data_IF_430512940780
#
_entry.id   IF_430512940780
#
_cell.length_a   1.000
_cell.length_b   1.000
_cell.length_c   1.000
_cell.angle_alpha   90.00
_cell.angle_beta   90.00
_cell.angle_gamma   90.00
#
_symmetry.space_group_name_H-M   'P 1'
#
loop_
_entity.id
_entity.type
_entity.pdbx_description
1 polymer ?
#
# COMPACT_ATOMS: atom_id res chain seq x y z
N UNK A 1 8.29 12.04 -10.29
CA UNK A 1 7.56 13.81 -10.56
C UNK A 1 8.92 14.52 -10.88
N UNK A 2 9.30 14.97 -9.76
CA UNK A 2 10.48 15.85 -9.96
C UNK A 2 11.66 15.86 -11.12
N UNK A 3 12.00 14.45 -11.40
CA UNK A 3 13.02 14.92 -12.32
C UNK A 3 12.56 14.78 -13.46
N UNK A 4 11.34 14.89 -14.23
CA UNK A 4 11.18 14.79 -15.10
C UNK A 4 11.17 16.28 -16.10
N UNK A 5 11.99 16.97 -17.02
CA UNK A 5 11.95 18.88 -16.90
C UNK A 5 10.89 19.04 -17.65
N UNK A 6 9.97 17.89 -19.01
CA UNK A 6 9.33 18.30 -19.10
C UNK A 6 7.74 18.41 -18.86
N UNK A 7 8.06 18.31 -17.52
CA UNK A 7 6.46 17.74 -16.46
C UNK A 7 5.57 16.85 -16.63
N UNK A 8 6.25 16.28 -17.73
CA UNK A 8 4.99 14.89 -18.63
C UNK A 8 4.39 13.88 -17.28
N UNK A 9 5.14 13.60 -15.96
CA UNK A 9 4.82 13.10 -14.88
C UNK A 9 4.13 13.44 -14.07
N UNK A 10 2.91 12.98 -13.62
CA UNK A 10 2.14 13.90 -12.89
C UNK A 10 1.20 12.30 -11.50
N UNK A 11 1.24 13.00 -10.54
CA UNK A 11 0.25 12.56 -9.49
C UNK A 11 -0.99 13.00 -10.12
N UNK A 12 -2.02 11.71 -9.72
CA UNK A 12 -3.59 12.00 -10.01
C UNK A 12 -4.02 12.07 -8.84
N UNK A 13 -5.28 13.63 -8.54
CA UNK A 13 -5.28 14.13 -7.27
C UNK A 13 -6.36 13.10 -7.12
N UNK A 14 -7.33 12.53 -7.37
CA UNK A 14 -8.34 11.73 -7.51
C UNK A 14 -8.12 10.50 -6.49
N UNK A 15 -7.04 9.53 -7.11
CA UNK A 15 -6.54 8.51 -6.55
C UNK A 15 -5.10 8.16 -6.19
N UNK A 16 -4.45 9.46 -6.62
CA UNK A 16 -3.14 9.59 -6.01
C UNK A 16 -1.90 8.51 -7.12
N UNK A 17 -2.42 7.87 -8.17
CA UNK A 17 -1.66 7.10 -8.92
C UNK A 17 -1.10 8.34 -9.62
N UNK A 18 0.58 7.59 -10.32
CA UNK A 18 1.50 8.53 -10.97
C UNK A 18 1.23 7.84 -12.35
N UNK A 19 1.42 8.88 -13.02
CA UNK A 19 0.90 8.47 -14.50
C UNK A 19 2.34 9.02 -15.39
N UNK A 20 2.57 8.79 -16.53
CA UNK A 20 3.43 9.82 -17.32
C UNK A 20 2.60 9.82 -18.88
N UNK A 21 2.42 11.14 -18.83
CA UNK A 21 1.42 11.29 -19.95
C UNK A 21 2.23 11.18 -21.25
N UNK A 22 1.88 10.29 -22.59
CA UNK A 22 2.46 9.64 -23.59
C UNK A 22 2.74 11.06 -24.38
N UNK A 23 1.59 12.17 -24.51
CA UNK A 23 2.32 13.22 -25.42
C UNK A 23 2.64 14.45 -24.95
N UNK A 24 2.50 14.13 -23.49
CA UNK A 24 3.46 15.34 -22.99
C UNK A 24 5.11 14.85 -22.71
N UNK A 25 5.29 13.44 -22.81
CA UNK A 25 6.82 12.97 -23.16
C UNK A 25 7.33 13.11 -24.22
N UNK A 26 8.67 14.26 -23.61
CA UNK A 26 9.97 14.32 -24.75
C UNK A 26 10.93 13.20 -24.99
N UNK A 27 10.99 12.31 -23.77
CA UNK A 27 11.90 11.40 -24.13
C UNK A 27 13.61 12.11 -23.71
N UNK A 28 13.44 13.17 -22.63
CA UNK A 28 14.48 13.33 -22.16
C UNK A 28 15.24 12.35 -21.29
N UNK A 29 14.19 10.98 -20.58
CA UNK A 29 15.19 9.94 -20.26
C UNK A 29 15.41 10.06 -18.57
N UNK A 30 15.74 11.37 -17.88
CA UNK A 30 15.67 11.47 -16.72
C UNK A 30 15.32 10.96 -15.96
N UNK A 31 13.81 10.71 -15.88
CA UNK A 31 12.86 10.12 -15.20
C UNK A 31 13.43 8.16 -14.80
N UNK A 32 14.48 8.22 -15.54
CA UNK A 32 14.15 6.66 -15.67
C UNK A 32 15.70 6.18 -14.32
N UNK A 33 16.99 7.36 -14.39
CA UNK A 33 17.99 6.77 -13.48
C UNK A 33 17.47 7.43 -12.40
N UNK A 34 16.29 8.28 -12.28
CA UNK A 34 15.96 9.06 -10.90
C UNK A 34 14.60 8.44 -9.92
N UNK A 35 14.59 7.30 -10.79
CA UNK A 35 13.53 6.18 -9.73
C UNK A 35 14.21 5.62 -9.25
N UNK A 36 14.53 5.85 -7.65
CA UNK A 36 15.29 4.72 -6.88
C UNK A 36 15.03 3.05 -7.04
N UNK A 37 13.55 2.92 -7.60
CA UNK A 37 13.07 1.60 -7.12
C UNK A 37 13.10 1.18 -8.67
N UNK A 38 13.57 1.59 -9.93
CA UNK A 38 14.13 1.62 -11.25
C UNK A 38 12.59 0.76 -11.70
N UNK A 39 11.42 1.17 -11.77
CA UNK A 39 10.12 1.09 -12.13
C UNK A 39 9.70 2.29 -13.41
N UNK A 40 10.24 2.76 -13.89
CA UNK A 40 10.34 3.56 -15.04
C UNK A 40 10.85 2.94 -15.68
N UNK A 41 10.76 2.34 -17.45
CA UNK A 41 10.93 1.96 -18.47
C UNK A 41 10.88 2.70 -19.67
N UNK A 42 12.10 2.64 -20.36
CA UNK A 42 12.52 3.35 -21.51
C UNK A 42 11.73 2.53 -22.32
N UNK A 43 10.68 2.75 -23.35
CA UNK A 43 10.58 2.32 -24.94
C UNK A 43 11.19 2.97 -26.08
N UNK A 44 12.08 2.49 -26.17
CA UNK A 44 13.46 2.85 -27.33
C UNK A 44 12.00 2.44 -28.80
N UNK A 45 11.05 2.23 -29.17
CA UNK A 45 10.44 2.41 -30.37
C UNK A 45 9.56 3.77 -30.74
N UNK A 46 9.20 3.73 -29.36
CA UNK A 46 8.04 5.13 -29.13
C UNK A 46 9.06 6.22 -28.63
N UNK A 47 10.40 6.27 -28.44
CA UNK A 47 11.14 7.22 -27.83
C UNK A 47 10.43 7.80 -26.67
N UNK A 48 9.71 7.02 -25.66
CA UNK A 48 9.02 7.66 -24.56
C UNK A 48 9.04 6.87 -23.37
N UNK A 49 8.87 7.30 -22.29
CA UNK A 49 9.23 6.23 -21.05
C UNK A 49 8.22 5.90 -20.38
N UNK A 50 7.57 4.92 -20.07
CA UNK A 50 6.34 3.89 -19.27
C UNK A 50 6.75 3.44 -18.15
N UNK A 51 5.44 3.14 -17.59
CA UNK A 51 5.66 2.86 -15.91
C UNK A 51 4.60 1.57 -15.69
N UNK A 52 4.19 1.41 -15.17
CA UNK A 52 3.12 0.55 -14.35
C UNK A 52 1.91 1.56 -13.74
N UNK A 53 1.09 1.42 -14.30
CA UNK A 53 -0.17 2.58 -14.65
C UNK A 53 -1.20 1.96 -13.13
N UNK A 54 -0.82 1.13 -12.37
CA UNK A 54 -1.95 0.92 -11.18
C UNK A 54 -3.39 0.56 -11.80
N UNK A 55 -3.54 0.03 -13.31
CA UNK A 55 -4.73 -0.61 -13.94
C UNK A 55 -5.47 0.51 -13.37
N UNK A 56 -5.42 2.18 -13.68
CA UNK A 56 -6.50 2.59 -13.05
C UNK A 56 -7.66 2.98 -13.94
N UNK A 57 -7.59 2.13 -15.54
CA UNK A 57 -9.19 2.02 -16.17
C UNK A 57 -10.07 0.83 -15.25
N UNK A 58 -9.30 -0.13 -14.60
CA UNK A 58 -9.76 -1.31 -13.44
C UNK A 58 -10.12 -0.31 -12.29
N UNK A 59 -9.11 0.57 -11.73
CA UNK A 59 -9.42 1.42 -10.58
C UNK A 59 -10.84 2.19 -10.76
N UNK A 60 -10.60 3.26 -11.70
CA UNK A 60 -12.01 3.56 -11.80
C UNK A 60 -12.87 3.71 -11.96
N UNK A 61 -13.34 1.85 -12.47
CA UNK A 61 -14.76 0.96 -12.08
C UNK A 61 -14.80 -0.29 -10.47
N UNK A 62 -13.61 0.34 -9.55
CA UNK A 62 -14.25 0.15 -8.56
C UNK A 62 -13.44 -1.94 -8.44
N UNK A 63 -12.61 -1.75 -9.76
CA UNK A 63 -12.20 -3.01 -9.87
C UNK A 63 -9.96 -3.35 -9.34
N UNK A 64 -9.88 -4.56 -9.13
CA UNK A 64 -8.53 -4.83 -8.53
C UNK A 64 -7.67 -4.54 -9.56
N UNK A 65 -6.09 -4.27 -9.64
CA UNK A 65 -5.31 -4.36 -11.06
C UNK A 65 -5.59 -5.54 -10.99
N UNK A 66 -4.75 -5.96 -11.91
CA UNK A 66 -4.43 -6.96 -12.82
C UNK A 66 -3.89 -8.08 -11.88
N UNK A 67 -2.83 -7.56 -11.40
CA UNK A 67 -1.49 -8.28 -10.83
C UNK A 67 -1.67 -8.16 -9.33
N UNK A 68 -2.81 -7.70 -9.02
CA UNK A 68 -3.64 -8.08 -7.60
C UNK A 68 -4.82 -8.97 -7.52
N UNK A 69 -5.80 -9.22 -8.49
CA UNK A 69 -6.83 -10.17 -9.02
C UNK A 69 -5.84 -11.01 -9.37
N UNK A 70 -4.99 -11.27 -10.16
CA UNK A 70 -4.24 -12.61 -10.88
C UNK A 70 -3.25 -13.00 -9.76
N UNK A 71 -3.07 -12.47 -8.42
CA UNK A 71 -2.36 -13.37 -7.47
C UNK A 71 -3.18 -14.09 -6.31
N UNK A 72 -2.49 -15.63 -7.28
CA UNK A 72 -2.81 -16.51 -6.56
C UNK A 72 -2.16 -17.14 -5.20
N UNK A 73 -1.05 -16.50 -4.98
CA UNK A 73 -1.05 -16.51 -3.13
C UNK A 73 -1.74 -15.40 -2.03
N UNK A 74 -2.67 -14.81 -3.13
CA UNK A 74 -3.38 -13.96 -2.23
C UNK A 74 -3.11 -12.51 -1.06
N UNK A 75 -1.77 -12.21 -1.13
CA UNK A 75 -0.98 -11.69 -0.71
C UNK A 75 -1.48 -10.10 -0.86
N UNK A 76 -1.75 -9.94 -1.50
CA UNK A 76 -1.90 -8.46 -1.92
C UNK A 76 -3.31 -7.74 -1.23
N UNK A 77 -3.52 -6.39 -1.21
CA UNK A 77 -4.73 -5.99 -0.63
C UNK A 77 -4.45 -4.78 -1.19
N UNK A 78 -5.62 -3.96 -1.69
CA UNK A 78 -5.63 -2.85 -2.00
C UNK A 78 -7.03 -2.05 -1.12
N UNK A 79 -6.51 -0.79 -0.65
CA UNK A 79 -7.29 0.10 0.21
C UNK A 79 -7.19 1.25 0.15
N UNK A 80 -7.83 2.62 0.28
CA UNK A 80 -7.74 3.60 0.48
C UNK A 80 -7.21 4.09 1.76
N UNK A 81 -6.34 4.89 1.40
CA UNK A 81 -5.85 5.72 2.59
C UNK A 81 -5.36 7.14 2.65
N UNK A 82 -6.43 7.55 3.42
CA UNK A 82 -5.74 9.04 3.73
C UNK A 82 -4.97 9.62 3.80
N UNK A 83 -4.26 10.49 3.38
CA UNK A 83 -2.87 11.33 4.06
C UNK A 83 -3.12 12.68 4.06
N UNK A 84 -2.48 13.39 4.71
CA UNK A 84 -2.49 14.92 4.63
C UNK A 84 -1.13 15.44 3.53
N UNK A 85 -1.34 16.04 2.64
CA UNK A 85 -0.31 16.40 1.66
C UNK A 85 0.68 17.91 2.12
N UNK A 86 0.20 18.17 3.14
CA UNK A 86 1.54 19.65 3.61
C UNK A 86 2.17 18.90 4.77
N UNK A 87 2.23 17.48 4.91
CA UNK A 87 3.09 17.13 5.59
C UNK A 87 4.10 15.87 4.98
N UNK A 88 3.36 15.48 3.93
CA UNK A 88 4.64 14.97 2.93
C UNK A 88 5.77 15.33 2.73
N UNK A 89 6.07 16.71 2.69
CA UNK A 89 7.73 17.22 2.48
C UNK A 89 8.01 17.27 3.52
N UNK A 90 7.83 17.43 5.11
CA UNK A 90 8.04 17.54 6.28
C UNK A 90 8.41 16.05 6.52
N UNK A 91 7.40 14.92 6.37
CA UNK A 91 8.19 13.65 6.80
C UNK A 91 9.14 13.04 5.68
N UNK A 92 9.48 13.09 4.13
CA UNK A 92 10.22 13.04 3.52
C UNK A 92 11.52 13.38 3.86
N UNK A 93 11.52 14.84 4.32
CA UNK A 93 12.78 15.35 4.76
C UNK A 93 13.51 14.84 6.27
N UNK A 94 12.74 14.33 7.13
CA UNK A 94 12.98 13.79 7.93
C UNK A 94 14.86 13.84 8.22
N UNK A 95 15.66 13.97 9.26
CA UNK A 95 16.89 13.67 9.10
C UNK A 95 17.34 12.38 9.31
N UNK A 96 17.03 11.89 10.41
CA UNK A 96 17.27 10.13 10.34
C UNK A 96 16.04 9.18 9.19
N UNK A 97 17.13 8.91 8.81
CA UNK A 97 16.53 7.63 7.94
C UNK A 97 15.48 6.56 8.61
N UNK A 98 15.84 6.14 9.70
CA UNK A 98 15.23 5.45 10.42
C UNK A 98 13.58 5.96 11.19
N UNK A 99 13.87 7.22 11.24
CA UNK A 99 12.16 8.20 11.43
C UNK A 99 11.31 8.08 10.43
N UNK A 100 11.84 7.98 9.37
CA UNK A 100 11.04 8.15 8.39
C UNK A 100 9.65 7.67 8.29
N UNK A 101 10.02 6.16 8.50
CA UNK A 101 8.60 5.30 8.61
C UNK A 101 7.72 6.08 9.86
N UNK A 102 8.21 6.11 10.68
CA UNK A 102 7.33 6.71 11.75
C UNK A 102 6.84 8.19 11.40
N UNK A 103 7.55 9.47 10.55
CA UNK A 103 6.98 10.15 10.37
C UNK A 103 6.03 9.82 8.69
N UNK A 104 5.96 8.90 8.22
CA UNK A 104 5.31 8.44 7.02
C UNK A 104 3.94 8.20 7.90
N UNK A 105 4.11 7.50 9.24
CA UNK A 105 3.03 7.03 9.32
C UNK A 105 2.08 8.06 10.27
N UNK A 106 2.75 9.45 11.03
CA UNK A 106 1.98 10.65 11.31
C UNK A 106 1.18 11.35 10.08
N UNK A 107 1.70 11.23 8.97
CA UNK A 107 1.16 11.67 7.76
C UNK A 107 -0.25 11.39 7.47
N UNK A 108 -0.53 9.83 7.19
CA UNK A 108 -1.98 9.43 7.31
C UNK A 108 -2.64 9.93 8.32
N UNK A 109 -4.01 9.81 7.41
CA UNK A 109 -5.11 10.26 8.72
C UNK A 109 -5.96 9.02 8.80
N UNK A 110 -6.77 9.14 10.18
CA UNK A 110 -7.52 8.26 10.50
C UNK A 110 -9.10 8.01 9.67
N UNK A 111 -9.12 7.77 9.29
CA UNK A 111 -10.78 7.85 8.71
C UNK A 111 -12.00 7.83 9.39
N UNK A 112 -11.49 7.06 10.26
CA UNK A 112 -12.76 7.27 11.63
C UNK A 112 -12.77 8.33 12.23
N UNK A 113 -11.28 9.00 12.05
CA UNK A 113 -11.79 10.47 13.10
C UNK A 113 -12.67 11.79 12.55
N UNK A 114 -13.94 12.19 13.72
CA UNK A 114 -15.15 13.25 13.06
C UNK A 114 -13.80 14.03 12.34
N UNK A 115 -12.68 14.30 12.96
CA UNK A 115 -12.19 15.75 12.76
C UNK A 115 -12.01 15.23 11.01
N UNK A 116 -11.07 14.41 10.99
CA UNK A 116 -10.87 13.71 9.38
C UNK A 116 -11.81 13.63 8.48
N UNK A 117 -13.17 13.08 8.83
CA UNK A 117 -14.20 12.78 8.22
C UNK A 117 -14.71 14.65 7.76
N UNK A 118 -14.75 15.28 8.70
CA UNK A 118 -15.38 16.86 8.58
C UNK A 118 -14.05 17.80 7.75
N UNK A 119 -13.06 17.53 7.88
CA UNK A 119 -12.11 17.73 6.59
C UNK A 119 -12.10 17.22 5.16
N UNK A 120 -12.27 16.56 5.32
CA UNK A 120 -12.30 15.36 3.79
C UNK A 120 -13.54 15.83 3.26
N UNK A 121 -14.53 16.55 3.60
CA UNK A 121 -15.81 16.68 3.46
C UNK A 121 -15.13 18.30 2.70
N UNK A 122 -14.78 19.28 3.60
CA UNK A 122 -14.32 20.11 3.04
C UNK A 122 -13.69 20.27 1.97
N UNK A 123 -12.75 19.19 1.76
CA UNK A 123 -11.68 18.67 0.75
C UNK A 123 -12.86 18.20 -0.48
N UNK A 124 -14.00 18.28 -0.81
CA UNK A 124 -15.33 17.40 -1.99
C UNK A 124 -14.18 16.13 -1.51
N UNK A 125 -13.58 15.18 -1.08
CA UNK A 125 -13.85 13.83 -1.08
C UNK A 125 -15.88 13.22 -1.12
N UNK A 126 -15.55 12.62 -2.14
CA UNK A 126 -17.19 11.81 -1.98
C UNK A 126 -17.20 11.05 -0.80
N UNK A 127 -17.88 10.48 -0.27
CA UNK A 127 -18.52 9.68 0.81
C UNK A 127 -18.20 8.61 0.29
N UNK A 128 -18.54 8.10 -0.63
CA UNK A 128 -17.81 6.36 -0.83
C UNK A 128 -16.11 5.97 -0.70
N UNK A 129 -15.31 7.38 -0.92
CA UNK A 129 -13.95 7.41 -0.31
C UNK A 129 -13.90 7.26 1.06
N UNK A 130 -14.48 8.08 1.54
CA UNK A 130 -14.57 7.89 3.16
C UNK A 130 -15.31 6.61 3.20
N UNK A 131 -16.22 5.82 2.79
CA UNK A 131 -16.59 4.52 3.51
C UNK A 131 -15.43 3.65 3.10
N UNK A 132 -14.29 3.74 2.09
CA UNK A 132 -13.74 2.74 1.24
C UNK A 132 -12.68 2.94 2.39
N UNK A 133 -12.47 4.39 2.89
CA UNK A 133 -11.54 4.08 3.69
C UNK A 133 -11.26 3.89 4.95
N UNK A 134 -12.66 3.79 5.69
CA UNK A 134 -13.17 3.01 7.03
C UNK A 134 -12.86 1.86 6.74
N UNK A 135 -13.48 1.27 5.79
CA UNK A 135 -12.96 -0.47 5.88
C UNK A 135 -11.96 -0.88 4.66
N UNK A 136 -10.55 0.16 4.53
CA UNK A 136 -9.70 -0.20 4.18
C UNK A 136 -8.63 -1.02 4.44
N UNK A 137 -8.45 -2.72 4.28
CA UNK A 137 -7.55 -2.96 4.71
C UNK A 137 -6.09 -3.09 4.52
N UNK A 138 -5.64 -2.03 3.69
CA UNK A 138 -4.18 -1.34 3.67
C UNK A 138 -4.32 -0.30 5.00
N UNK A 139 -5.38 0.25 5.22
CA UNK A 139 -5.33 1.33 6.27
C UNK A 139 -4.91 0.28 7.91
N UNK A 140 -5.59 -1.00 7.80
CA UNK A 140 -5.73 -1.74 9.09
C UNK A 140 -4.02 -2.54 9.18
N UNK A 141 -4.12 -2.71 7.48
CA UNK A 141 -2.41 -3.31 8.29
C UNK A 141 -1.03 -2.39 8.08
N UNK A 142 -1.63 -1.28 7.94
CA UNK A 142 -0.53 0.00 7.88
C UNK A 142 -0.53 0.71 9.38
N UNK A 143 -1.69 1.33 9.86
CA UNK A 143 -2.03 2.14 10.28
C UNK A 143 -2.05 1.81 11.62
N UNK A 144 -3.56 0.51 11.55
CA UNK A 144 -3.93 0.41 12.62
C UNK A 144 -3.19 -0.60 13.90
N UNK A 145 -2.45 -1.56 12.59
CA UNK A 145 -2.39 -2.87 13.12
C UNK A 145 -0.52 -2.92 13.20
N UNK A 146 -0.14 -1.75 12.52
CA UNK A 146 1.22 -1.68 12.32
C UNK A 146 2.15 -3.04 11.78
N UNK A 147 1.51 -3.94 10.61
CA UNK A 147 2.23 -4.71 10.55
C UNK A 147 2.91 -4.67 8.79
N UNK A 148 2.79 -3.39 8.63
CA UNK A 148 3.12 -3.15 7.09
C UNK A 148 4.28 -2.47 7.33
N UNK A 149 4.94 -2.19 6.63
CA UNK A 149 6.59 -1.11 5.98
C UNK A 149 6.53 -0.74 4.57
N UNK A 150 6.63 0.32 4.45
CA UNK A 150 7.27 0.82 3.17
C UNK A 150 8.37 -0.10 2.37
N UNK A 151 8.52 0.11 1.18
CA UNK A 151 9.69 -0.70 0.57
C UNK A 151 11.17 0.27 0.70
N UNK A 152 11.94 -0.24 1.52
CA UNK A 152 13.59 1.42 1.18
C UNK A 152 12.93 2.61 1.83
N UNK A 153 12.38 2.77 2.94
CA UNK A 153 12.42 4.53 3.20
C UNK A 153 12.46 5.71 3.27
N UNK A 154 14.17 5.22 3.71
CA UNK A 154 15.38 5.95 3.16
C UNK A 154 15.61 6.54 1.44
N UNK A 155 14.33 5.95 0.42
CA UNK A 155 14.81 6.94 -0.60
C UNK A 155 13.91 8.30 -0.72
N UNK A 156 13.10 8.24 0.55
CA UNK A 156 12.43 9.53 0.98
C UNK A 156 11.09 10.00 -0.09
N UNK A 157 11.10 8.96 -1.00
CA UNK A 157 9.63 9.27 -1.82
C UNK A 157 8.56 8.47 -1.22
N UNK A 158 8.17 8.39 -0.13
CA UNK A 158 6.76 7.88 0.58
C UNK A 158 6.13 6.94 -0.10
N UNK A 159 6.97 5.59 -0.37
CA UNK A 159 5.93 4.84 -1.02
C UNK A 159 4.91 3.98 -0.73
N UNK A 160 3.54 4.29 -1.64
CA UNK A 160 2.49 3.56 -0.93
C UNK A 160 2.00 1.96 -1.51
N UNK A 161 3.40 1.58 -1.59
CA UNK A 161 3.19 -0.07 -1.97
C UNK A 161 4.35 -0.48 -0.95
N UNK A 162 3.56 -1.17 0.79
CA UNK A 162 3.75 -1.51 1.61
C UNK A 162 3.98 -3.52 1.67
N UNK A 163 4.80 -3.97 2.95
CA UNK A 163 4.98 -4.85 2.39
C UNK A 163 4.82 -5.70 4.07
N UNK A 164 4.52 -6.47 4.18
CA UNK A 164 4.23 -7.38 5.52
C UNK A 164 5.62 -8.39 5.55
N UNK A 165 6.64 -8.11 6.49
CA UNK A 165 7.79 -9.15 6.59
C UNK A 165 6.99 -10.59 6.95
N UNK A 166 8.38 -11.54 6.05
CA UNK A 166 7.71 -13.09 5.68
C UNK A 166 8.30 -13.48 7.40
N UNK A 167 7.59 -14.48 7.89
CA UNK A 167 8.26 -15.38 8.89
C UNK A 167 8.98 -16.24 8.08
N UNK A 168 9.77 -16.92 8.93
CA UNK A 168 10.55 -17.88 8.39
C UNK A 168 11.20 -19.35 9.11
N UNK A 169 11.84 -20.65 8.60
CA UNK A 169 11.40 -21.82 9.14
C UNK A 169 12.76 -21.85 10.13
N UNK A 170 13.29 -22.31 11.36
CA UNK A 170 14.36 -21.94 12.14
C UNK A 170 15.37 -22.50 11.52
N UNK A 171 16.78 -21.56 11.73
CA UNK A 171 17.88 -21.44 11.09
C UNK A 171 18.68 -22.86 11.88
N UNK A 172 18.34 -23.32 12.55
CA UNK A 172 19.28 -24.70 13.25
C UNK A 172 18.37 -25.65 14.01
N UNK A 173 18.01 -26.79 14.04
CA UNK A 173 17.37 -27.69 15.37
C UNK A 173 17.77 -27.53 16.27
N UNK A 174 16.58 -26.92 17.01
CA UNK A 174 16.37 -26.50 18.40
C UNK A 174 16.10 -28.20 19.34
N UNK A 175 16.77 -28.25 20.52
CA UNK A 175 16.16 -29.81 20.91
C UNK A 175 14.87 -29.63 21.36
N UNK A 176 14.30 -28.40 21.85
CA UNK A 176 13.46 -28.34 22.49
C UNK A 176 12.11 -28.43 21.93
N UNK A 177 10.78 -28.96 22.87
CA UNK A 177 9.53 -28.64 22.11
C UNK A 177 8.72 -27.04 22.14
N UNK A 178 9.53 -26.12 21.11
CA UNK A 178 9.52 -25.08 20.78
C UNK A 178 8.42 -24.86 19.39
N UNK A 179 7.56 -24.94 19.39
CA UNK A 179 6.10 -25.16 18.20
C UNK A 179 6.78 -23.58 17.22
N UNK A 180 6.43 -22.80 17.67
CA UNK A 180 6.79 -21.58 16.75
C UNK A 180 8.20 -20.47 17.33
N UNK A 181 9.25 -20.58 16.55
CA UNK A 181 10.52 -19.87 17.02
C UNK A 181 10.41 -18.41 17.09
N UNK A 182 11.55 -18.29 18.29
CA UNK A 182 11.58 -16.70 18.38
C UNK A 182 11.75 -15.81 16.80
N UNK A 183 11.97 -14.36 16.78
CA UNK A 183 12.10 -14.10 15.27
C UNK A 183 13.40 -13.81 15.32
N UNK A 184 14.40 -14.01 16.33
CA UNK A 184 15.97 -14.35 16.24
C UNK A 184 16.40 -16.04 15.75
N UNK A 185 15.56 -16.73 16.01
CA UNK A 185 15.72 -18.33 15.73
C UNK A 185 15.41 -18.37 14.04
N UNK A 186 14.93 -17.68 13.61
CA UNK A 186 14.79 -17.21 12.09
C UNK A 186 15.77 -17.68 11.19
N UNK A 187 15.67 -18.45 9.88
CA UNK A 187 16.68 -18.27 9.25
C UNK A 187 17.08 -17.44 8.20
N UNK A 188 15.68 -16.52 7.96
CA UNK A 188 15.68 -15.09 7.62
C UNK A 188 16.39 -13.80 8.48
N UNK A 189 17.79 -13.59 8.63
CA UNK A 189 17.79 -12.27 9.47
C UNK A 189 17.35 -11.35 9.43
N UNK A 190 17.31 -10.66 10.44
CA UNK A 190 16.03 -9.83 10.73
C UNK A 190 16.93 -8.57 10.34
N UNK A 191 18.25 -8.13 10.96
CA UNK A 191 19.05 -7.25 10.12
C UNK A 191 18.97 -6.56 8.41
N UNK A 192 18.28 -8.13 7.72
CA UNK A 192 18.64 -8.21 6.09
C UNK A 192 17.20 -7.56 5.98
N UNK A 193 15.85 -7.61 7.37
CA UNK A 193 14.74 -7.47 6.54
C UNK A 193 14.60 -5.88 6.83
N UNK A 194 15.09 -5.41 8.01
CA UNK A 194 15.45 -3.90 8.42
C UNK A 194 15.90 -2.88 7.55
N UNK A 195 17.12 -3.44 6.90
CA UNK A 195 17.78 -2.26 5.79
C UNK A 195 16.85 -2.46 4.59
N UNK A 196 15.75 -3.55 4.19
CA UNK A 196 15.00 -3.47 2.95
C UNK A 196 13.58 -2.68 3.61
N UNK A 197 13.08 -2.76 4.78
CA UNK A 197 12.08 -2.09 5.01
C UNK A 197 11.77 -1.13 6.42
N UNK A 198 12.89 -0.80 6.83
CA UNK A 198 12.95 0.18 7.91
C UNK A 198 14.14 1.02 8.24
N UNK A 199 15.03 1.16 6.97
CA UNK A 199 16.30 1.68 7.25
C UNK A 199 16.96 1.11 8.12
N UNK A 200 17.17 -0.30 8.30
CA UNK A 200 17.98 -0.71 9.62
C UNK A 200 17.45 -0.72 11.16
N UNK A 201 16.17 -0.29 10.95
CA UNK A 201 15.57 -0.52 12.52
C UNK A 201 14.96 -2.09 12.76
N UNK A 202 15.93 -2.90 13.40
CA UNK A 202 15.33 -4.54 13.61
C UNK A 202 14.40 -4.36 14.78
N UNK A 203 14.04 -3.67 15.79
CA UNK A 203 13.27 -3.92 16.48
C UNK A 203 11.58 -3.36 16.35
N UNK A 204 11.67 -2.60 14.96
CA UNK A 204 10.45 -2.61 14.49
C UNK A 204 9.91 -3.91 13.76
N UNK A 205 11.05 -4.76 13.12
CA UNK A 205 10.99 -5.83 12.76
C UNK A 205 10.59 -7.00 13.60
N UNK A 206 11.06 -7.04 14.43
CA UNK A 206 11.15 -8.13 15.30
C UNK A 206 9.62 -7.92 15.68
N UNK A 207 8.81 -6.76 16.56
CA UNK A 207 7.85 -6.51 16.60
C UNK A 207 6.65 -7.07 16.20
N UNK A 208 6.94 -6.83 14.80
CA UNK A 208 5.94 -7.42 13.95
C UNK A 208 5.69 -8.69 13.68
N UNK A 209 7.19 -9.30 13.44
CA UNK A 209 7.48 -11.08 13.38
C UNK A 209 6.65 -11.75 14.81
N UNK A 210 6.76 -10.94 16.05
CA UNK A 210 6.22 -11.62 17.04
C UNK A 210 4.93 -10.99 16.93
N UNK A 211 3.98 -10.29 16.62
CA UNK A 211 2.71 -10.17 16.45
C UNK A 211 2.29 -11.01 15.64
N UNK A 212 3.03 -11.34 14.32
CA UNK A 212 2.63 -12.42 13.80
C UNK A 212 2.78 -14.35 14.22
N UNK A 213 3.75 -14.31 14.98
CA UNK A 213 3.62 -15.64 15.51
C UNK A 213 2.82 -15.59 16.91
N UNK A 214 2.47 -14.27 17.71
CA UNK A 214 1.27 -14.63 18.56
C UNK A 214 0.24 -15.23 17.74
N UNK A 215 -0.47 -14.09 16.71
CA UNK A 215 -1.68 -14.39 15.75
C UNK A 215 -1.84 -15.50 15.64
N UNK A 216 -0.42 -16.64 15.02
CA UNK A 216 -0.45 -18.27 15.51
C UNK A 216 -0.51 -19.08 16.69
N UNK A 217 -0.38 -18.25 17.68
CA UNK A 217 -0.31 -19.23 18.62
C UNK A 217 -2.07 -19.24 19.28
N UNK A 218 -2.77 -18.03 19.38
CA UNK A 218 -3.92 -17.43 19.42
C UNK A 218 -5.25 -18.73 18.45
N UNK A 219 -4.39 -18.45 17.64
CA UNK A 219 -5.61 -19.43 16.51
C UNK A 219 -5.27 -20.52 16.66
N UNK A 220 -3.93 -21.20 17.35
CA UNK A 220 -3.70 -22.76 17.73
C UNK A 220 -4.70 -22.41 18.65
N UNK A 221 -4.45 -22.10 20.11
CA UNK A 221 -4.67 -22.49 21.00
C UNK A 221 -6.69 -22.10 21.34
N UNK A 222 -7.23 -21.41 20.47
CA UNK A 222 -8.59 -21.64 19.88
C UNK A 222 -9.01 -23.02 19.25
N UNK A 223 -8.37 -23.52 18.07
CA UNK A 223 -8.85 -24.10 17.79
C UNK A 223 -8.25 -25.90 18.35
N UNK A 224 -7.25 -25.72 18.99
CA UNK A 224 -7.29 -26.99 19.79
C UNK A 224 -7.76 -27.00 21.38
N UNK A 225 -8.49 -26.02 21.63
CA UNK A 225 -8.90 -25.80 22.71
C UNK A 225 -7.63 -25.27 24.27
N UNK A 226 -6.12 -25.48 23.94
CA UNK A 226 -5.80 -24.98 24.62
C UNK A 226 -5.51 -23.71 25.77
N UNK A 227 -5.07 -23.62 26.59
CA UNK A 227 -5.14 -21.92 27.23
C UNK A 227 -4.59 -21.18 26.34
N UNK A 228 -5.04 -19.82 26.27
CA UNK A 228 -4.41 -18.73 25.66
C UNK A 228 -2.47 -18.45 25.90
N UNK A 229 -2.02 -18.04 24.97
CA UNK A 229 -1.05 -17.44 25.60
C UNK A 229 -1.64 -16.09 26.17
N UNK A 230 -0.21 -16.13 27.57
CA UNK A 230 -0.33 -14.95 28.63
C UNK A 230 0.18 -13.75 27.70
N UNK A 231 0.29 -12.96 28.63
CA UNK A 231 0.54 -11.32 27.93
C UNK A 231 0.55 -10.99 26.34
N UNK A 232 0.06 -11.20 26.02
CA UNK A 232 -0.56 -10.63 24.59
C UNK A 232 -0.24 -9.27 23.88
N UNK A 233 0.44 -9.09 23.00
CA UNK A 233 0.47 -7.79 22.15
C UNK A 233 -1.10 -6.92 21.85
N UNK A 234 -1.70 -7.13 21.42
CA UNK A 234 -3.54 -6.99 21.09
C UNK A 234 -4.22 -8.12 22.05
N UNK A 235 -5.11 -7.46 21.84
CA UNK A 235 -6.59 -8.25 22.76
C UNK A 235 -6.81 -9.43 21.35
N UNK A 236 -7.54 -10.60 22.33
CA UNK A 236 -7.98 -11.86 21.03
C UNK A 236 -9.06 -10.91 20.13
N UNK A 237 -10.01 -10.16 19.92
CA UNK A 237 -10.95 -9.71 18.70
C UNK A 237 -9.65 -8.84 17.82
N UNK A 238 -8.87 -8.31 17.66
CA UNK A 238 -7.64 -7.58 17.30
C UNK A 238 -6.89 -9.10 16.63
N UNK A 239 -6.53 -10.15 17.34
CA UNK A 239 -6.54 -10.97 16.20
C UNK A 239 -7.03 -11.84 15.65
N UNK A 240 -8.38 -12.01 15.86
CA UNK A 240 -9.16 -12.46 15.14
C UNK A 240 -9.48 -12.17 14.06
N UNK A 241 -9.38 -10.22 13.81
CA UNK A 241 -9.85 -9.86 12.72
C UNK A 241 -8.33 -9.55 11.88
N UNK A 242 -7.53 -9.89 12.25
CA UNK A 242 -6.05 -10.32 11.70
C UNK A 242 -6.28 -11.33 10.88
N UNK A 243 -6.71 -12.15 11.27
CA UNK A 243 -6.75 -13.79 10.99
C UNK A 243 -7.83 -13.94 9.57
N UNK A 244 -8.99 -13.22 9.98
CA UNK A 244 -9.99 -12.88 9.08
C UNK A 244 -9.03 -12.42 7.74
N UNK A 245 -8.45 -11.14 7.86
CA UNK A 245 -7.92 -10.73 6.71
C UNK A 245 -6.82 -11.46 6.24
N UNK A 246 -6.02 -11.95 6.53
CA UNK A 246 -4.55 -12.51 6.50
C UNK A 246 -5.06 -14.11 6.05
N UNK A 247 -5.72 -14.48 7.18
CA UNK A 247 -5.46 -16.07 7.26
C UNK A 247 -7.01 -16.70 6.33
N UNK A 248 -8.35 -16.35 6.43
CA UNK A 248 -9.16 -16.47 5.38
C UNK A 248 -8.83 -15.82 4.21
N UNK A 249 -8.79 -14.19 3.86
CA UNK A 249 -8.48 -13.50 2.73
C UNK A 249 -9.38 -13.43 1.95
N UNK A 250 -11.01 -13.24 2.01
CA UNK A 250 -11.88 -13.48 1.51
C UNK A 250 -11.90 -12.04 0.55
N UNK A 251 -11.66 -12.45 -0.76
CA UNK A 251 -11.74 -11.79 -1.30
C UNK A 251 -11.85 -10.08 -1.73
N UNK A 252 -13.60 -9.87 -1.29
CA UNK A 252 -14.10 -8.83 -1.37
C UNK A 252 -13.23 -7.83 0.16
N UNK A 253 -12.73 -8.24 0.86
CA UNK A 253 -12.27 -8.12 1.84
C UNK A 253 -10.23 -7.67 2.06
N UNK A 254 -10.13 -8.29 0.76
CA UNK A 254 -8.50 -7.85 0.55
C UNK A 254 -8.44 -6.63 -0.99
N UNK A 255 -9.86 -6.27 -1.41
CA UNK A 255 -9.68 -5.14 -2.39
C UNK A 255 -10.79 -4.79 -2.10
N UNK A 256 -10.62 -3.40 -1.07
CA UNK A 256 -12.16 -2.17 -0.51
C UNK A 256 -11.28 -0.73 -2.10
N UNK A 257 -11.98 -1.00 -3.00
CA UNK A 257 -11.92 0.15 -4.13
C UNK A 257 -13.21 0.70 -4.23
N UNK A 258 -13.13 1.81 -4.05
CA UNK A 258 -14.10 2.76 -4.88
C UNK A 258 -14.36 3.27 -6.01
N UNK A 259 -15.51 2.47 -6.75
CA UNK A 259 -15.64 3.05 -8.02
C UNK A 259 -16.22 4.59 -8.75
N UNK A 260 -16.07 4.89 -9.08
CA UNK A 260 -16.05 6.47 -10.07
C UNK A 260 -15.45 7.11 -10.19
N UNK A 261 -14.91 7.58 -11.55
CA UNK A 261 -14.18 9.17 -12.00
C UNK A 261 -14.63 10.49 -10.90
N UNK A 262 -13.64 10.67 -10.20
CA UNK A 262 -13.82 11.81 -9.57
C UNK A 262 -13.77 13.00 -10.30
N UNK A 263 -14.69 14.19 -10.01
CA UNK A 263 -14.70 15.22 -11.33
C UNK A 263 -15.53 14.74 -12.80
N UNK A 264 -16.02 14.21 -12.64
CA UNK A 264 -16.65 13.68 -14.05
C UNK A 264 -18.67 13.62 -13.79
N UNK A 265 -19.43 14.79 -14.02
CA UNK A 265 -20.60 14.90 -14.02
C UNK A 265 -21.53 13.64 -14.61
N UNK A 266 -22.61 12.83 -13.65
CA UNK A 266 -23.15 12.24 -14.40
C UNK A 266 -23.38 11.51 -15.52
N UNK A 267 -23.73 13.29 -16.24
CA UNK A 267 -24.17 13.89 -17.40
C UNK A 267 -22.94 13.72 -18.03
N UNK A 268 -22.04 14.10 -17.72
CA UNK A 268 -20.70 13.91 -18.94
C UNK A 268 -20.18 12.40 -19.18
N UNK A 269 -20.87 11.61 -17.95
CA UNK A 269 -20.52 10.17 -18.22
C UNK A 269 -21.42 9.53 -18.97
N UNK A 270 -22.92 9.90 -19.43
CA UNK A 270 -23.98 9.47 -20.39
C UNK A 270 -23.23 10.23 -21.68
N UNK A 271 -22.93 11.27 -21.77
CA UNK A 271 -22.18 11.74 -23.33
C UNK A 271 -21.62 11.22 -23.97
N UNK A 272 -20.18 10.51 -23.03
CA UNK A 272 -18.93 10.34 -23.04
C UNK A 272 -19.51 8.38 -23.04
N UNK A 273 -20.63 7.61 -22.77
CA UNK A 273 -21.03 6.39 -22.96
C UNK A 273 -21.25 6.02 -24.48
N UNK A 274 -22.19 7.29 -25.23
CA UNK A 274 -22.42 7.30 -26.44
C UNK A 274 -21.44 7.91 -27.50
N UNK A 275 -20.46 7.93 -26.92
CA UNK A 275 -19.40 8.55 -28.02
C UNK A 275 -17.85 8.43 -27.71
N UNK A 276 -17.46 7.77 -26.79
CA UNK A 276 -16.16 7.27 -25.77
C UNK A 276 -16.04 5.75 -27.17
N UNK A 277 -15.01 6.05 -27.46
CA UNK A 277 -14.38 4.71 -28.64
C UNK A 277 -14.51 4.59 -29.67
N UNK A 278 -15.47 6.07 -30.48
CA UNK A 278 -15.25 6.36 -31.84
C UNK A 278 -14.45 7.09 -32.14
N UNK A 279 -13.09 6.71 -32.26
CA UNK A 279 -11.95 7.74 -32.70
C UNK A 279 -12.05 8.09 -34.29
N UNK A 280 -12.90 9.28 -34.47
CA UNK A 280 -12.74 10.11 -35.95
C UNK A 280 -10.85 10.26 -36.31
N UNK A 281 -11.31 9.69 -37.60
CA UNK A 281 -9.68 9.63 -38.01
C UNK A 281 -8.89 10.76 -38.40
N UNK A 282 -9.72 11.56 -37.96
CA UNK A 282 -8.78 12.85 -37.79
C UNK A 282 -8.80 13.87 -36.66
N UNK A 283 -8.60 12.99 -35.65
CA UNK A 283 -8.47 13.47 -34.22
C UNK A 283 -9.05 14.74 -33.37
N UNK A 284 -10.25 15.05 -34.25
CA UNK A 284 -11.35 16.09 -33.24
C UNK A 284 -12.68 15.53 -33.85
N UNK A 285 -13.31 14.62 -33.11
CA UNK A 285 -14.65 14.72 -33.10
C UNK A 285 -15.16 14.16 -31.60
#
# INVERSE_FOLDING_TARGET
>A
VAACPSGAIYKRDEDGVVLISQDGCRGWRHCVPSCPYKKIYYNWETNKAEKCTFCFPRLENGLPTVCSDGCVGRMRYIGVLLYDADKVKAAASTPDPKDIYKAYLSALCDPNDPAVAAAAKEADIPDRWMRAAQNSPAHKLIAEWQLAFPLHPEYRTLPNVWYVPPLSPIARRVEEEVFFPGAAEMRIPVAYLAQLLTAGDEAAIERVLHVLLELRAVMRAKQTGDALPENLTHDVETYEAMYRLLGLAKRRERFNIPAGLQDVAQEKLRELQGSVGYACPGGCC
#
